data_IF_159821087004
#
_entry.id   IF_159821087004
#
_cell.length_a   1.000
_cell.length_b   1.000
_cell.length_c   1.000
_cell.angle_alpha   90.00
_cell.angle_beta   90.00
_cell.angle_gamma   90.00
#
_symmetry.space_group_name_H-M   'P 1'
#
loop_
_entity.id
_entity.type
_entity.pdbx_description
1 polymer ?
#
# COMPACT_ATOMS: atom_id res chain seq x y z
N UNK A 1 20.91 34.59 -62.35
CA UNK A 1 22.24 34.84 -61.00
C UNK A 1 21.44 35.13 -59.83
N UNK A 2 21.24 36.07 -59.33
CA UNK A 2 19.89 36.27 -58.37
C UNK A 2 19.39 35.29 -58.25
N UNK A 3 18.01 34.88 -58.48
CA UNK A 3 17.04 34.00 -58.59
C UNK A 3 17.96 32.61 -57.94
N UNK A 4 18.97 32.42 -58.13
CA UNK A 4 19.55 30.93 -58.64
C UNK A 4 20.41 31.38 -56.90
N UNK A 5 20.65 31.63 -56.12
CA UNK A 5 21.65 32.11 -55.05
C UNK A 5 20.27 32.15 -53.94
N UNK A 6 19.31 32.59 -54.18
CA UNK A 6 18.35 32.69 -52.98
C UNK A 6 17.84 31.70 -52.98
N UNK A 7 17.30 30.36 -54.42
CA UNK A 7 17.39 29.20 -54.33
C UNK A 7 18.56 28.66 -53.11
N UNK A 8 19.68 28.74 -53.80
CA UNK A 8 20.65 28.15 -52.96
C UNK A 8 20.89 27.89 -51.19
N UNK A 9 20.55 30.04 -50.89
CA UNK A 9 20.49 30.22 -49.77
C UNK A 9 19.14 29.47 -48.65
N UNK A 10 17.95 29.01 -49.72
CA UNK A 10 16.78 28.60 -49.21
C UNK A 10 16.96 27.26 -48.52
N UNK A 11 17.41 26.31 -49.71
CA UNK A 11 18.23 24.99 -49.27
C UNK A 11 19.35 24.56 -48.25
N UNK A 12 20.25 25.24 -48.15
CA UNK A 12 21.01 25.77 -47.38
C UNK A 12 20.58 25.67 -45.63
N UNK A 13 19.31 27.17 -45.31
CA UNK A 13 18.51 27.11 -44.68
C UNK A 13 17.86 26.05 -44.17
N UNK A 14 16.95 25.14 -44.64
CA UNK A 14 16.64 24.27 -44.90
C UNK A 14 17.16 23.16 -44.36
N UNK A 15 18.50 22.62 -45.04
CA UNK A 15 19.33 21.70 -44.04
C UNK A 15 19.73 21.79 -43.09
N UNK A 16 20.31 23.16 -42.58
CA UNK A 16 20.81 23.30 -41.28
C UNK A 16 19.04 23.16 -40.27
N UNK A 17 18.21 23.56 -40.62
CA UNK A 17 16.72 23.25 -40.15
C UNK A 17 16.73 21.73 -39.77
N UNK A 18 16.89 20.85 -40.59
CA UNK A 18 16.33 19.53 -40.84
C UNK A 18 18.15 18.82 -39.84
N UNK A 19 19.40 19.51 -39.39
CA UNK A 19 20.23 18.24 -38.92
C UNK A 19 19.98 19.32 -37.40
N UNK A 20 19.17 20.13 -37.30
CA UNK A 20 19.60 21.16 -35.70
C UNK A 20 18.31 20.12 -34.97
N UNK A 21 17.18 19.40 -35.46
CA UNK A 21 16.08 19.03 -34.46
C UNK A 21 17.04 18.18 -33.40
N UNK A 22 16.82 17.76 -32.07
CA UNK A 22 17.62 16.82 -31.62
C UNK A 22 15.86 16.25 -31.72
N UNK A 23 16.05 15.16 -32.33
CA UNK A 23 15.92 13.61 -32.66
C UNK A 23 15.93 13.48 -31.17
N UNK A 24 14.76 13.68 -30.08
CA UNK A 24 14.56 13.18 -28.64
C UNK A 24 14.66 11.81 -29.10
N UNK A 25 16.02 10.55 -29.38
CA UNK A 25 15.64 9.60 -28.43
C UNK A 25 15.11 9.39 -27.05
N UNK A 26 13.77 8.81 -27.07
CA UNK A 26 13.19 8.58 -26.20
C UNK A 26 13.93 7.42 -25.46
N UNK A 27 14.40 7.93 -24.44
CA UNK A 27 15.03 6.82 -23.74
C UNK A 27 13.99 5.85 -23.42
N UNK A 28 14.12 4.55 -24.31
CA UNK A 28 13.28 3.46 -24.30
C UNK A 28 13.36 2.71 -23.12
N UNK A 29 14.36 2.58 -22.33
CA UNK A 29 14.46 2.02 -21.03
C UNK A 29 13.31 2.10 -19.98
N UNK A 30 12.29 2.78 -20.23
CA UNK A 30 11.29 2.20 -19.45
C UNK A 30 11.58 1.50 -18.28
N UNK A 31 12.02 2.41 -17.00
CA UNK A 31 12.39 1.66 -15.81
C UNK A 31 11.22 0.98 -15.44
N UNK A 32 11.22 0.22 -15.20
CA UNK A 32 9.98 -0.62 -14.84
C UNK A 32 9.96 -0.59 -13.16
N UNK A 33 9.14 -0.33 -12.25
CA UNK A 33 8.00 0.04 -11.00
C UNK A 33 7.66 -1.54 -10.61
N UNK A 34 8.43 -2.46 -9.80
CA UNK A 34 8.11 -3.36 -8.88
C UNK A 34 6.80 -3.10 -8.18
N UNK A 35 6.20 -3.90 -7.99
CA UNK A 35 5.00 -3.81 -7.25
C UNK A 35 4.81 -5.36 -6.31
N UNK A 36 5.10 -5.11 -5.12
CA UNK A 36 4.68 -6.17 -4.44
C UNK A 36 3.71 -6.29 -3.30
N UNK A 37 2.54 -7.37 -3.29
CA UNK A 37 1.28 -6.98 -2.54
C UNK A 37 1.40 -8.30 -1.50
N UNK A 38 0.48 -7.93 -0.78
CA UNK A 38 -0.48 -9.20 -0.04
C UNK A 38 -1.76 -8.74 0.46
N UNK A 39 -2.24 -9.77 0.78
CA UNK A 39 -3.92 -9.66 1.18
C UNK A 39 -3.70 -10.78 2.11
N UNK A 40 -4.93 -11.01 2.70
CA UNK A 40 -6.00 -11.63 3.81
C UNK A 40 -4.42 -12.63 4.22
N UNK A 41 -3.81 -12.20 5.32
CA UNK A 41 -2.68 -13.10 5.62
C UNK A 41 -3.00 -13.62 7.02
N UNK A 42 -4.60 -13.03 7.28
CA UNK A 42 -5.17 -13.69 8.78
C UNK A 42 -4.16 -14.03 9.54
N UNK A 43 -3.16 -13.80 10.25
CA UNK A 43 -2.75 -14.11 11.31
C UNK A 43 -2.08 -15.14 11.19
N UNK A 44 -1.34 -15.17 9.79
CA UNK A 44 -0.25 -16.91 9.48
C UNK A 44 1.22 -16.39 9.33
N UNK A 45 1.21 -16.20 10.62
CA UNK A 45 2.39 -15.81 11.22
C UNK A 45 3.76 -16.59 10.88
N UNK A 46 3.25 -18.20 11.47
CA UNK A 46 3.90 -18.81 11.44
C UNK A 46 3.43 -19.63 9.96
N UNK A 47 4.58 -20.64 9.16
CA UNK A 47 4.33 -21.54 8.68
C UNK A 47 3.58 -22.70 8.95
N UNK A 48 2.40 -22.94 7.90
CA UNK A 48 1.23 -24.19 8.77
C UNK A 48 1.74 -25.43 7.06
N UNK A 49 1.37 -26.15 7.50
CA UNK A 49 0.60 -27.63 6.77
C UNK A 49 -0.25 -27.79 5.87
N UNK A 50 0.13 -28.35 4.37
CA UNK A 50 -1.07 -28.20 3.55
C UNK A 50 -0.50 -29.58 2.69
N UNK A 51 -1.58 -30.41 2.71
CA UNK A 51 -1.21 -31.57 1.24
C UNK A 51 -1.39 -30.95 -0.24
N UNK A 52 -0.51 -31.45 -0.66
CA UNK A 52 0.12 -30.71 -2.37
C UNK A 52 0.23 -32.22 -2.90
N UNK A 53 -0.43 -32.57 -4.06
CA UNK A 53 0.44 -33.57 -4.34
C UNK A 53 0.59 -34.80 -4.32
N UNK A 54 -0.63 -35.24 -2.83
CA UNK A 54 0.16 -36.37 -2.13
C UNK A 54 1.00 -36.50 -1.29
N UNK A 55 1.53 -35.16 -0.79
CA UNK A 55 2.89 -34.45 0.07
C UNK A 55 2.32 -33.68 0.95
N UNK A 56 2.56 -34.01 1.98
CA UNK A 56 2.91 -32.98 3.12
C UNK A 56 3.75 -32.19 3.10
N UNK A 57 3.19 -30.73 2.62
CA UNK A 57 4.38 -29.74 2.35
C UNK A 57 4.46 -28.21 3.42
N UNK A 58 5.06 -27.29 3.78
CA UNK A 58 5.25 -26.18 4.75
C UNK A 58 5.00 -25.24 3.32
N UNK A 59 4.13 -24.46 3.90
CA UNK A 59 4.04 -23.18 2.97
C UNK A 59 3.43 -21.85 4.03
N UNK A 60 3.61 -20.61 3.36
CA UNK A 60 3.36 -19.28 4.53
C UNK A 60 4.20 -18.90 5.69
N UNK A 61 3.96 -18.27 5.89
CA UNK A 61 4.53 -17.52 7.20
C UNK A 61 5.70 -16.62 6.93
N UNK A 62 5.44 -15.36 7.92
CA UNK A 62 6.11 -14.01 7.82
C UNK A 62 7.63 -14.09 7.62
N UNK A 63 8.13 -15.13 8.38
CA UNK A 63 9.74 -14.98 7.99
C UNK A 63 10.00 -15.60 6.64
N UNK A 64 9.55 -16.40 6.00
CA UNK A 64 9.48 -16.81 4.61
C UNK A 64 9.25 -15.75 3.83
N UNK A 65 8.31 -15.28 3.59
CA UNK A 65 7.32 -14.36 3.18
C UNK A 65 8.90 -12.73 3.00
N UNK A 66 9.82 -12.43 4.48
CA UNK A 66 10.22 -11.81 4.62
C UNK A 66 11.32 -12.29 3.29
N UNK A 67 11.87 -13.27 3.70
CA UNK A 67 13.23 -13.50 2.61
C UNK A 67 12.93 -13.38 1.31
N UNK A 68 11.52 -13.64 0.55
CA UNK A 68 11.34 -13.00 -0.31
C UNK A 68 11.61 -12.02 -0.94
N UNK A 69 11.29 -10.91 -0.18
CA UNK A 69 10.52 -9.55 -0.05
C UNK A 69 12.22 -9.36 -0.02
N UNK A 70 12.96 -9.68 0.36
CA UNK A 70 14.61 -9.40 0.72
C UNK A 70 15.13 -9.75 -0.51
N UNK A 71 15.20 -10.84 -1.33
CA UNK A 71 15.27 -11.08 -2.56
C UNK A 71 15.09 -10.18 -3.59
N UNK A 72 13.19 -9.50 -3.51
CA UNK A 72 13.16 -8.60 -4.55
C UNK A 72 13.83 -7.31 -4.45
N UNK A 73 13.75 -7.40 -3.20
CA UNK A 73 14.46 -5.67 -2.77
C UNK A 73 15.76 -5.53 -3.43
N UNK A 74 16.53 -6.76 -3.28
CA UNK A 74 18.13 -6.52 -3.99
C UNK A 74 17.58 -6.69 -5.51
N UNK A 75 17.10 -7.37 -5.91
CA UNK A 75 16.79 -6.61 -7.85
C UNK A 75 16.03 -5.19 -8.22
N UNK A 76 15.27 -4.68 -7.22
CA UNK A 76 14.46 -3.47 -7.61
C UNK A 76 14.27 -3.07 -6.07
N UNK A 77 15.85 -2.25 -5.68
CA UNK A 77 15.54 -1.45 -4.44
C UNK A 77 14.59 -0.51 -4.11
N UNK A 78 14.00 -0.38 -5.24
CA UNK A 78 13.23 1.09 -5.07
C UNK A 78 11.44 0.35 -5.48
N UNK A 79 11.50 -1.04 -5.08
CA UNK A 79 10.40 -1.79 -5.24
C UNK A 79 8.86 -0.92 -3.68
N UNK A 80 8.02 -1.42 -4.73
CA UNK A 80 6.47 -0.83 -3.82
C UNK A 80 6.09 -1.96 -2.96
N UNK A 81 5.86 -2.21 -1.80
CA UNK A 81 5.09 -3.43 -1.04
C UNK A 81 4.35 -2.82 -0.29
N UNK A 82 2.94 -3.08 -0.94
CA UNK A 82 1.61 -2.79 0.20
C UNK A 82 0.85 -3.59 0.42
N UNK A 83 0.19 -3.87 1.02
CA UNK A 83 -1.13 -4.74 1.93
C UNK A 83 -2.38 -4.24 1.02
N UNK A 84 -3.53 -5.27 1.22
CA UNK A 84 -4.85 -5.13 0.56
C UNK A 84 -5.47 -5.20 2.04
N UNK A 85 -5.66 -5.72 3.26
CA UNK A 85 -6.20 -5.36 4.50
C UNK A 85 -6.73 -6.99 4.72
N UNK A 86 -7.13 -7.58 6.17
CA UNK A 86 -7.57 -8.96 6.27
C UNK A 86 -6.27 -9.29 6.64
N UNK A 87 -4.97 -8.46 7.36
CA UNK A 87 -3.99 -8.86 8.01
C UNK A 87 -4.03 -9.80 9.60
N UNK A 88 -5.31 -9.65 9.68
CA UNK A 88 -5.24 -10.18 11.01
C UNK A 88 -6.69 -10.94 10.87
N UNK A 89 -6.77 -11.92 12.56
CA UNK A 89 -7.84 -12.91 12.49
C UNK A 89 -7.58 -14.23 12.19
N UNK A 90 -7.34 -14.98 12.32
CA UNK A 90 -7.29 -16.15 11.55
C UNK A 90 -6.09 -17.38 12.57
N UNK A 91 -5.36 -16.84 13.51
CA UNK A 91 -4.94 -18.04 14.15
C UNK A 91 -4.82 -17.56 15.72
N UNK A 92 -4.40 -17.88 16.79
CA UNK A 92 -4.04 -17.88 17.88
C UNK A 92 -3.49 -16.62 18.48
N UNK A 93 -3.27 -15.43 17.82
CA UNK A 93 -2.43 -14.29 16.99
C UNK A 93 -3.70 -13.06 17.75
N UNK A 94 -4.95 -13.55 17.16
CA UNK A 94 -5.76 -12.61 17.16
C UNK A 94 -6.33 -12.30 18.52
N UNK A 95 -5.92 -13.06 19.40
CA UNK A 95 -6.40 -12.79 20.75
C UNK A 95 -5.03 -12.16 21.25
N UNK A 96 -4.16 -11.57 20.99
CA UNK A 96 -3.56 -10.19 21.19
C UNK A 96 -3.75 -8.83 20.26
N UNK A 97 -4.78 -8.81 19.42
CA UNK A 97 -4.98 -7.69 18.32
C UNK A 97 -4.93 -6.54 19.41
N UNK A 98 -6.19 -6.35 20.11
CA UNK A 98 -6.63 -5.13 20.53
C UNK A 98 -5.63 -4.82 21.96
N UNK A 99 -4.69 -5.62 22.08
CA UNK A 99 -3.78 -4.97 23.21
C UNK A 99 -2.36 -5.04 22.36
N UNK A 100 -1.79 -5.51 21.46
CA UNK A 100 -0.38 -5.37 20.91
C UNK A 100 -0.40 -5.67 19.01
N UNK A 101 -1.46 -5.38 18.78
CA UNK A 101 -1.40 -5.17 17.07
C UNK A 101 -0.67 -5.74 16.15
N UNK A 102 -0.61 -7.30 16.23
CA UNK A 102 0.68 -7.91 15.63
C UNK A 102 0.92 -7.59 14.62
N UNK A 103 -0.34 -8.18 13.49
CA UNK A 103 -0.16 -7.96 12.26
C UNK A 103 0.15 -6.06 11.89
N UNK A 104 -0.49 -5.23 12.28
CA UNK A 104 0.39 -4.12 11.84
C UNK A 104 1.99 -3.83 12.62
N UNK A 105 2.23 -4.33 13.47
CA UNK A 105 3.66 -3.81 13.79
C UNK A 105 4.73 -4.83 12.70
N UNK A 106 4.03 -6.20 12.65
CA UNK A 106 4.85 -6.99 11.51
C UNK A 106 5.14 -6.42 10.42
N UNK A 107 3.92 -6.06 9.71
CA UNK A 107 4.04 -5.20 8.07
C UNK A 107 4.74 -4.28 8.40
N UNK A 108 5.30 -3.40 9.48
CA UNK A 108 5.93 -2.40 10.08
C UNK A 108 7.36 -2.56 9.34
N UNK A 109 7.78 -3.66 10.35
CA UNK A 109 8.97 -4.00 10.58
C UNK A 109 9.35 -4.89 9.09
N UNK A 110 8.31 -5.55 8.43
CA UNK A 110 8.69 -5.54 7.39
C UNK A 110 9.06 -4.70 6.18
N UNK A 111 8.27 -3.49 6.79
CA UNK A 111 8.73 -2.37 5.66
C UNK A 111 7.67 -2.46 4.85
N UNK A 112 6.44 -2.55 4.58
CA UNK A 112 5.18 -2.18 3.74
C UNK A 112 4.88 -0.64 4.15
N UNK A 113 4.93 0.20 2.83
CA UNK A 113 4.59 0.93 3.18
C UNK A 113 2.60 1.71 2.92
N UNK A 114 2.24 1.16 2.58
CA UNK A 114 0.61 1.07 3.02
C UNK A 114 0.05 -0.06 3.68
N UNK A 115 -1.08 -0.01 3.81
CA UNK A 115 -2.02 -1.00 4.04
C UNK A 115 -3.52 -0.81 4.27
N UNK A 116 -4.63 -1.24 3.65
CA UNK A 116 -5.60 -0.97 3.83
C UNK A 116 -6.49 -1.94 4.90
N UNK A 117 -7.75 -1.18 5.48
CA UNK A 117 -8.70 -2.49 6.12
C UNK A 117 -9.23 -3.24 5.66
N UNK A 118 -9.06 -4.02 5.80
CA UNK A 118 -10.78 -5.28 5.12
C UNK A 118 -11.70 -5.60 6.56
N UNK A 119 -12.50 -6.39 5.92
CA UNK A 119 -13.57 -7.29 7.23
C UNK A 119 -13.23 -7.37 8.43
N UNK A 120 -12.26 -8.41 8.62
CA UNK A 120 -11.75 -8.96 9.86
C UNK A 120 -10.84 -7.73 10.77
N UNK A 121 -10.28 -6.81 10.23
CA UNK A 121 -10.37 -5.65 11.10
C UNK A 121 -11.35 -5.26 11.99
N UNK A 122 -12.14 -5.23 11.96
CA UNK A 122 -13.77 -4.78 12.56
C UNK A 122 -14.28 -6.09 13.12
N UNK A 123 -13.78 -7.19 13.21
CA UNK A 123 -14.03 -8.85 13.96
C UNK A 123 -14.39 -8.20 15.97
N UNK A 124 -13.63 -7.52 16.45
CA UNK A 124 -14.06 -6.96 17.54
C UNK A 124 -14.77 -5.50 17.87
N UNK A 125 -15.61 -5.22 17.18
CA UNK A 125 -15.79 -4.07 16.90
C UNK A 125 -15.28 -2.72 16.47
N UNK A 126 -15.60 -2.22 16.20
CA UNK A 126 -15.19 -0.63 16.33
C UNK A 126 -13.93 -0.35 17.42
N UNK A 127 -15.07 -0.81 18.86
CA UNK A 127 -13.91 -0.41 19.76
C UNK A 127 -12.84 -1.37 19.99
N UNK A 128 -12.56 -2.89 19.29
CA UNK A 128 -11.47 -3.70 18.91
C UNK A 128 -10.26 -3.22 18.05
N UNK A 129 -10.70 -2.55 16.74
CA UNK A 129 -9.92 -1.76 16.32
C UNK A 129 -9.43 -0.56 16.55
N UNK A 130 -10.00 0.34 17.39
CA UNK A 130 -9.59 1.59 18.21
C UNK A 130 -8.50 1.14 19.14
N UNK A 131 -8.59 0.26 19.79
CA UNK A 131 -7.64 -0.44 20.97
C UNK A 131 -6.79 -0.67 20.46
N UNK A 132 -6.70 -1.63 18.85
CA UNK A 132 -5.44 -2.01 18.11
C UNK A 132 -4.68 -0.85 17.73
N UNK A 133 -5.26 -0.04 17.30
CA UNK A 133 -4.21 1.37 16.62
C UNK A 133 -3.62 2.00 17.64
N UNK A 134 -4.57 2.08 18.82
CA UNK A 134 -3.94 2.86 20.18
C UNK A 134 -2.76 2.16 20.53
N UNK A 135 -2.95 1.26 20.88
CA UNK A 135 -1.76 0.29 21.11
C UNK A 135 -0.95 0.21 20.41
N UNK A 136 -0.97 0.07 18.67
CA UNK A 136 0.45 0.34 17.94
C UNK A 136 0.89 1.53 18.27
N UNK A 137 0.24 2.30 17.89
CA UNK A 137 0.69 3.81 17.92
C UNK A 137 1.55 4.15 19.53
N UNK A 138 1.55 3.50 20.40
CA UNK A 138 2.23 3.43 21.75
C UNK A 138 3.33 2.99 22.09
N UNK A 139 3.32 1.81 20.85
CA UNK A 139 4.37 0.80 20.92
C UNK A 139 6.01 1.56 20.05
N UNK A 140 5.96 2.77 19.74
CA UNK A 140 6.80 4.06 18.57
C UNK A 140 7.42 2.99 17.93
N UNK A 141 6.54 2.01 17.21
CA UNK A 141 7.49 1.24 15.98
C UNK A 141 7.15 1.85 14.73
N UNK A 142 7.87 1.46 13.99
CA UNK A 142 8.38 2.28 12.43
C UNK A 142 6.32 1.21 11.66
N UNK A 143 5.22 2.00 11.29
CA UNK A 143 4.57 1.58 10.74
C UNK A 143 3.77 1.66 9.37
N UNK A 144 2.89 0.77 8.71
CA UNK A 144 2.50 0.95 7.54
C UNK A 144 1.47 2.33 7.35
N UNK A 145 1.56 2.93 6.26
CA UNK A 145 0.14 3.78 6.24
C UNK A 145 -0.63 3.21 6.27
N UNK A 146 -1.77 3.27 6.69
CA UNK A 146 -3.34 2.48 6.68
C UNK A 146 -3.87 4.23 5.80
N UNK A 147 -4.58 3.24 4.97
CA UNK A 147 -4.84 4.10 3.44
C UNK A 147 -6.36 3.63 3.43
N UNK A 148 -7.41 4.42 3.71
CA UNK A 148 -8.97 4.71 3.51
C UNK A 148 -10.05 5.30 2.92
N UNK A 149 -10.22 5.53 1.31
CA UNK A 149 -10.59 6.65 0.63
C UNK A 149 -12.37 6.75 1.01
N UNK A 150 -13.05 5.31 1.12
CA UNK A 150 -14.48 5.21 1.12
C UNK A 150 -15.00 5.14 2.60
N UNK A 151 -14.45 5.26 3.70
CA UNK A 151 -14.45 4.99 4.97
C UNK A 151 -15.54 6.38 5.25
N UNK A 152 -16.82 6.61 5.60
CA UNK A 152 -17.46 7.10 6.41
C UNK A 152 -18.51 6.98 7.54
N UNK A 153 -18.52 7.47 8.33
CA UNK A 153 -18.87 7.53 9.91
C UNK A 153 -20.42 8.01 9.89
N UNK A 154 -21.29 7.26 10.48
CA UNK A 154 -22.65 7.93 10.00
C UNK A 154 -23.03 9.08 11.41
N UNK A 155 -23.78 9.75 11.43
CA UNK A 155 -23.85 11.39 11.88
C UNK A 155 -25.24 11.29 12.45
N UNK A 156 -25.79 11.89 13.44
CA UNK A 156 -26.76 12.48 13.48
C UNK A 156 -27.35 14.08 12.97
N UNK A 157 -28.84 14.35 12.96
CA UNK A 157 -28.99 15.39 12.31
C UNK A 157 -28.04 16.79 12.82
N UNK A 158 -27.38 16.52 14.11
CA UNK A 158 -26.50 18.04 14.07
C UNK A 158 -24.96 17.77 13.51
N UNK A 159 -24.99 16.21 13.17
CA UNK A 159 -23.17 16.33 12.14
C UNK A 159 -22.29 15.36 13.13
N UNK A 160 -22.58 14.57 14.78
CA UNK A 160 -22.12 14.30 15.11
C UNK A 160 -22.00 12.89 15.01
N UNK A 161 -20.71 11.89 15.50
CA UNK A 161 -21.27 10.92 15.38
C UNK A 161 -21.63 9.75 16.29
N UNK A 162 -22.39 8.96 16.09
CA UNK A 162 -23.28 8.17 16.64
C UNK A 162 -22.81 6.99 16.63
N UNK A 163 -22.47 6.78 18.16
CA UNK A 163 -21.91 5.79 19.05
C UNK A 163 -20.75 6.11 19.47
N UNK A 164 -20.61 5.86 20.70
CA UNK A 164 -19.34 5.95 21.51
C UNK A 164 -18.10 5.15 20.61
N UNK A 165 -18.29 4.08 20.49
CA UNK A 165 -17.55 3.36 19.62
C UNK A 165 -16.85 3.58 18.49
N UNK A 166 -17.99 4.12 17.28
CA UNK A 166 -17.49 4.61 16.30
C UNK A 166 -16.42 6.00 16.84
N UNK A 167 -16.93 6.98 17.86
CA UNK A 167 -16.29 7.99 18.23
C UNK A 167 -15.18 7.39 18.53
N UNK A 168 -15.03 6.46 19.40
CA UNK A 168 -13.10 6.34 19.41
C UNK A 168 -12.60 5.37 18.51
N UNK A 169 -13.14 4.60 17.39
CA UNK A 169 -12.29 4.39 16.84
C UNK A 169 -12.30 5.70 15.37
N UNK A 170 -13.02 6.82 15.26
CA UNK A 170 -12.28 7.85 14.45
C UNK A 170 -11.27 8.45 15.32
N UNK A 171 -11.24 8.57 16.25
CA UNK A 171 -9.92 9.60 17.06
C UNK A 171 -9.00 8.41 17.35
N UNK A 172 -9.20 7.09 16.95
CA UNK A 172 -7.87 6.44 17.14
C UNK A 172 -7.51 6.91 15.22
N UNK A 173 -8.39 6.09 14.64
CA UNK A 173 -7.61 6.67 13.01
C UNK A 173 -7.36 7.76 12.95
N UNK A 174 -7.65 9.18 13.22
CA UNK A 174 -7.20 9.86 13.12
C UNK A 174 -5.77 10.39 13.99
N UNK A 175 -5.52 9.20 15.37
CA UNK A 175 -4.02 9.25 16.00
C UNK A 175 -2.64 8.53 15.29
N UNK A 176 -3.87 7.64 14.50
CA UNK A 176 -2.60 6.84 13.72
C UNK A 176 -2.89 7.70 12.60
N UNK A 177 -3.26 8.48 11.97
CA UNK A 177 -3.09 9.29 10.28
C UNK A 177 -2.99 8.51 9.67
N UNK A 178 -4.62 7.51 9.63
CA UNK A 178 -5.09 7.36 8.50
C UNK A 178 -5.45 8.42 7.52
N UNK A 179 -5.04 7.71 6.13
CA UNK A 179 -5.35 8.64 4.99
C UNK A 179 -6.28 8.51 4.11
N UNK A 180 -6.83 9.29 3.31
CA UNK A 180 -7.69 8.70 1.65
C UNK A 180 -6.43 7.93 1.26
N UNK A 181 -5.59 8.75 1.04
CA UNK A 181 -4.39 8.31 -0.39
C UNK A 181 -3.19 8.68 0.29
N UNK A 182 -1.93 7.97 -0.04
CA UNK A 182 -0.47 8.26 -0.11
C UNK A 182 0.13 8.86 -1.60
N UNK A 183 1.02 9.50 -1.51
CA UNK A 183 1.61 9.60 -2.97
C UNK A 183 3.27 9.02 -2.79
N UNK A 184 3.88 8.17 -3.33
CA UNK A 184 5.15 7.77 -3.30
C UNK A 184 5.88 8.33 -4.33
N UNK A 185 6.90 8.57 -4.49
CA UNK A 185 8.55 9.29 -5.17
C UNK A 185 8.80 7.96 -5.80
N UNK A 186 9.21 7.14 -6.61
CA UNK A 186 9.54 6.20 -7.32
C UNK A 186 10.34 6.53 -8.40
N UNK A 187 11.28 6.18 -8.79
CA UNK A 187 12.06 6.35 -10.03
C UNK A 187 11.78 7.76 -11.07
N UNK A 188 11.61 8.87 -10.05
CA UNK A 188 11.82 9.51 -11.05
C UNK A 188 9.81 9.96 -11.01
N UNK A 189 9.10 9.28 -10.58
CA UNK A 189 7.35 8.78 -10.99
C UNK A 189 6.80 9.50 -9.35
N UNK A 190 5.63 9.75 -9.78
CA UNK A 190 4.57 10.32 -8.64
C UNK A 190 3.40 9.49 -8.41
N UNK A 191 3.15 8.38 -7.68
CA UNK A 191 2.53 7.19 -7.47
C UNK A 191 1.64 7.34 -6.37
N UNK A 192 0.32 7.26 -6.52
CA UNK A 192 -0.76 7.43 -5.34
C UNK A 192 -1.33 6.25 -4.90
N UNK A 193 -1.02 5.98 -4.09
CA UNK A 193 -1.99 4.80 -3.45
C UNK A 193 -3.13 5.08 -3.05
N UNK A 194 -4.02 4.67 -3.00
CA UNK A 194 -5.21 4.57 -2.35
C UNK A 194 -5.95 3.61 -1.75
N UNK A 195 -6.76 3.12 -0.42
CA UNK A 195 -7.31 2.28 -0.29
C UNK A 195 -9.19 2.31 -0.34
N UNK A 196 -9.30 1.03 -0.53
CA UNK A 196 -10.94 1.07 -1.02
C UNK A 196 -11.13 -0.60 0.10
N UNK A 197 -12.52 0.32 0.99
CA UNK A 197 -12.80 -1.10 1.56
C UNK A 197 -13.95 -1.44 1.24
N UNK A 198 -14.43 -3.04 1.19
CA UNK A 198 -15.64 -3.70 0.55
C UNK A 198 -16.73 -3.19 0.86
N UNK A 199 -17.91 -2.91 0.68
CA UNK A 199 -19.17 -2.76 1.26
C UNK A 199 -19.33 -3.38 2.45
N UNK A 200 -18.91 -4.72 2.34
CA UNK A 200 -19.26 -6.03 3.45
C UNK A 200 -18.39 -5.62 4.60
N UNK A 201 -17.21 -5.30 4.56
CA UNK A 201 -16.18 -5.30 5.20
C UNK A 201 -16.46 -4.39 6.72
N UNK A 202 -17.17 -3.39 6.47
CA UNK A 202 -17.82 -2.78 7.95
C UNK A 202 -18.98 -3.69 8.57
N UNK A 203 -19.67 -4.58 7.89
CA UNK A 203 -20.64 -4.77 8.50
C UNK A 203 -20.57 -6.00 9.86
N UNK A 204 -19.36 -5.58 10.30
CA UNK A 204 -18.73 -6.11 11.62
C UNK A 204 -18.78 -4.87 12.61
N UNK A 205 -19.10 -3.31 12.08
CA UNK A 205 -18.45 -2.54 12.67
C UNK A 205 -19.74 -2.23 13.19
#
# INVERSE_FOLDING_TARGET
MRKLAGAVVLLLMSLVLLAGAPYGIADTDHEAITILFTHDLHDNLLPYTVEENGQTVEQGGYARLQTVINQERTEDPDLILVDAGDYSMGTLFQTIFSQDAPGLRLLGQMGYEATTLGNHEFDFRPEGLALSLMAVIESGERLPQIVAANLQFPTDEEGKIVGEDLQALQKAMHAYGVQDYIILDRKGYKIGVFGIIGNNAVSNA
#
